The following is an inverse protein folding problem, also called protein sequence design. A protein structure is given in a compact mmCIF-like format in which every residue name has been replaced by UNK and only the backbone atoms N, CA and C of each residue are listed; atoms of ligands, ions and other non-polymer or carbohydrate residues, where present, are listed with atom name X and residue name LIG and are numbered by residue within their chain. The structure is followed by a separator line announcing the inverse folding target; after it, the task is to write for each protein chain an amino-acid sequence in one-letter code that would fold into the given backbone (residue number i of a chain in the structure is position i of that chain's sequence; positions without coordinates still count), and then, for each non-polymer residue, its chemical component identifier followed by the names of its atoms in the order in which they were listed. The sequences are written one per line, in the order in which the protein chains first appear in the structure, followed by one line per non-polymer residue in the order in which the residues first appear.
data_IF_220100889035
#
_entry.id   IF_220100889035
#
_cell.length_a   1.000
_cell.length_b   1.000
_cell.length_c   1.000
_cell.angle_alpha   90.00
_cell.angle_beta   90.00
_cell.angle_gamma   90.00
#
_symmetry.space_group_name_H-M   'P 1'
#
loop_
_entity.id
_entity.type
_entity.pdbx_description
1 polymer ?
#
# COMPACT_ATOMS: atom_id res chain seq x y z
N UNK A 1 4.25 43.56 41.80
CA UNK A 1 3.17 42.17 41.29
C UNK A 1 3.74 41.82 39.80
N UNK A 2 4.22 40.79 39.24
CA UNK A 2 4.36 40.28 38.27
C UNK A 2 4.55 38.82 37.99
N UNK A 3 3.30 37.86 37.73
CA UNK A 3 3.87 36.42 37.52
C UNK A 3 4.32 36.14 35.83
N UNK A 4 5.15 35.34 36.11
CA UNK A 4 5.48 34.90 34.84
C UNK A 4 5.20 33.22 34.81
N UNK A 5 4.41 33.48 34.05
CA UNK A 5 4.06 31.96 33.53
C UNK A 5 4.68 30.64 33.30
N UNK A 6 4.87 29.68 33.80
CA UNK A 6 5.22 28.75 32.95
C UNK A 6 5.05 28.26 31.86
N UNK A 7 6.38 27.85 30.84
CA UNK A 7 5.82 27.52 29.50
C UNK A 7 6.74 25.94 29.65
N UNK A 8 6.21 24.82 29.59
CA UNK A 8 6.71 23.78 29.37
C UNK A 8 7.39 23.45 27.86
N UNK A 9 8.32 23.56 27.51
CA UNK A 9 8.87 22.43 26.13
C UNK A 9 7.67 22.12 25.60
N UNK A 10 8.15 21.97 24.23
CA UNK A 10 7.60 20.41 23.30
C UNK A 10 7.85 19.27 23.58
N UNK A 11 7.81 18.01 24.17
CA UNK A 11 8.33 17.06 24.31
C UNK A 11 8.45 16.25 22.96
N UNK A 12 9.43 16.01 22.60
CA UNK A 12 9.92 15.53 21.33
C UNK A 12 9.49 13.88 21.90
N UNK A 13 8.48 13.34 21.17
CA UNK A 13 8.04 12.08 20.77
C UNK A 13 9.27 11.80 20.20
N UNK A 14 9.61 10.87 20.91
CA UNK A 14 10.61 9.68 20.47
C UNK A 14 9.50 8.66 18.83
N UNK A 15 10.10 9.25 17.76
CA UNK A 15 9.10 8.42 17.13
C UNK A 15 9.42 6.65 17.46
N UNK A 16 8.88 6.35 17.61
CA UNK A 16 8.76 4.55 17.35
C UNK A 16 8.86 3.93 16.11
N UNK A 17 9.71 3.51 16.25
CA UNK A 17 10.04 2.56 15.00
C UNK A 17 9.47 1.54 14.78
N UNK A 18 8.30 1.64 14.76
CA UNK A 18 7.06 0.35 14.45
C UNK A 18 7.61 0.14 12.89
N UNK A 19 7.63 -1.05 12.82
CA UNK A 19 7.38 -1.16 11.62
C UNK A 19 5.84 -1.08 11.25
N UNK A 20 5.99 -0.25 10.23
CA UNK A 20 4.94 0.17 9.91
C UNK A 20 3.36 -0.96 9.41
N UNK A 21 2.30 -0.76 10.52
CA UNK A 21 1.27 -1.32 10.28
C UNK A 21 0.36 -0.47 9.85
N UNK A 22 -0.30 -1.15 8.03
CA UNK A 22 -0.84 -0.79 7.22
C UNK A 22 -2.09 0.06 7.93
N UNK A 23 -2.13 -0.41 9.11
CA UNK A 23 -3.55 0.44 9.74
C UNK A 23 -3.41 2.18 9.73
N UNK A 24 -1.82 2.46 10.08
CA UNK A 24 -1.37 4.12 9.75
C UNK A 24 -1.33 4.70 8.66
N UNK A 25 -1.24 3.74 7.87
CA UNK A 25 -0.81 4.54 6.66
C UNK A 25 -2.11 5.66 6.13
N UNK A 26 -1.75 6.52 5.03
CA UNK A 26 -2.54 7.44 4.51
C UNK A 26 -3.22 6.84 3.18
N UNK A 27 -4.54 6.98 3.03
CA UNK A 27 -5.41 6.76 2.27
C UNK A 27 -4.77 7.39 0.76
N UNK A 28 -4.24 6.43 -0.22
CA UNK A 28 -3.25 6.98 -1.28
C UNK A 28 -4.55 7.41 -2.37
N UNK A 29 -5.61 6.33 -2.49
CA UNK A 29 -6.33 6.12 -3.09
C UNK A 29 -8.08 6.36 -2.85
N UNK A 30 -8.75 7.03 -3.65
CA UNK A 30 -10.56 6.91 -2.98
C UNK A 30 -11.57 6.78 -4.19
N UNK A 31 -12.04 5.52 -3.67
CA UNK A 31 -12.81 5.64 -4.74
C UNK A 31 -14.16 5.45 -4.06
N UNK A 32 -15.46 5.65 -4.84
CA UNK A 32 -16.56 5.97 -3.83
C UNK A 32 -17.12 4.59 -3.30
N UNK A 33 -16.77 3.82 -2.55
CA UNK A 33 -16.99 2.48 -1.75
C UNK A 33 -15.98 2.09 -1.14
N UNK A 34 -14.93 2.46 -1.54
CA UNK A 34 -13.21 2.42 -0.61
C UNK A 34 -12.13 3.55 -0.84
N UNK A 35 -11.49 2.86 0.35
CA UNK A 35 -10.68 3.74 0.00
C UNK A 35 -9.35 3.12 0.38
N UNK A 36 -8.12 3.00 -0.32
CA UNK A 36 -6.73 2.47 -0.32
C UNK A 36 -5.69 3.21 0.21
N UNK A 37 -4.49 2.60 1.05
CA UNK A 37 -3.23 2.93 1.33
C UNK A 37 -2.33 2.29 0.00
N UNK A 38 -1.61 3.16 -0.02
CA UNK A 38 -0.45 2.57 -1.24
C UNK A 38 0.08 1.57 -0.95
N UNK A 39 -0.10 0.49 0.11
CA UNK A 39 0.67 -0.88 0.30
C UNK A 39 -1.06 -1.48 -0.41
N UNK A 40 -2.05 -1.41 0.27
CA UNK A 40 -3.20 -1.88 0.02
C UNK A 40 -3.44 -2.16 -1.64
N UNK A 41 -2.71 -0.88 -2.51
CA UNK A 41 -2.78 -1.16 -3.79
C UNK A 41 -1.46 -2.07 -4.29
N UNK A 42 -0.97 -2.04 -3.96
CA UNK A 42 0.17 -3.00 -3.93
C UNK A 42 -0.22 -4.44 -3.66
N UNK A 43 -0.68 -4.72 -2.73
CA UNK A 43 -1.53 -6.11 -2.17
C UNK A 43 -2.62 -6.63 -3.83
N UNK A 44 -3.43 -5.51 -3.76
CA UNK A 44 -4.28 -5.66 -4.83
C UNK A 44 -3.83 -6.16 -6.16
N UNK A 45 -2.83 -5.56 -6.64
CA UNK A 45 -1.68 -5.81 -8.24
C UNK A 45 -1.29 -6.88 -7.56
N UNK A 46 -0.59 -7.22 -6.64
CA UNK A 46 -0.09 -8.71 -6.53
C UNK A 46 -1.36 -9.78 -6.26
N UNK A 47 -2.17 -9.34 -5.91
CA UNK A 47 -3.08 -10.57 -6.06
C UNK A 47 -3.59 -10.86 -7.98
N UNK A 48 -3.62 -9.62 -8.10
CA UNK A 48 -4.16 -9.94 -9.81
C UNK A 48 -2.49 -10.64 -10.57
N UNK A 49 -1.78 -10.12 -10.48
CA UNK A 49 -0.43 -10.72 -10.84
C UNK A 49 -0.70 -12.11 -10.45
N UNK A 50 -0.79 -12.88 -9.08
CA UNK A 50 -0.77 -14.03 -8.93
C UNK A 50 -2.11 -14.60 -9.60
N UNK A 51 -2.85 -14.55 -10.00
CA UNK A 51 -4.73 -15.19 -10.13
C UNK A 51 -4.12 -14.99 -12.41
N UNK A 52 -3.59 -14.00 -12.83
CA UNK A 52 -4.12 -14.21 -13.90
C UNK A 52 -2.77 -13.87 -14.84
N UNK A 53 -1.41 -14.22 -14.16
CA UNK A 53 0.07 -13.61 -14.69
C UNK A 53 0.32 -12.08 -14.64
N UNK A 54 1.16 -12.09 -15.62
CA UNK A 54 1.61 -10.18 -15.60
C UNK A 54 1.05 -10.02 -16.80
N UNK A 55 -0.37 -9.19 -16.82
CA UNK A 55 -0.93 -8.70 -18.13
C UNK A 55 -1.04 -7.42 -17.63
N UNK A 56 -1.08 -7.00 -17.04
CA UNK A 56 -0.42 -5.38 -16.94
C UNK A 56 0.88 -4.88 -17.40
N UNK A 57 1.71 -6.04 -17.55
CA UNK A 57 2.70 -5.26 -18.21
C UNK A 57 2.92 -5.07 -19.59
N UNK A 58 2.25 -5.92 -20.34
CA UNK A 58 1.49 -6.42 -21.77
C UNK A 58 0.13 -5.63 -21.93
N UNK A 59 -0.25 -4.15 -20.87
CA UNK A 59 -1.53 -3.36 -21.31
C UNK A 59 -2.35 -4.10 -21.50
N UNK A 60 -2.92 -5.54 -21.44
CA UNK A 60 -4.10 -5.98 -21.87
C UNK A 60 -5.43 -5.38 -20.40
N UNK A 61 -4.77 -5.35 -19.23
CA UNK A 61 -5.61 -4.84 -18.05
C UNK A 61 -5.01 -3.66 -17.92
N UNK A 62 -6.44 -3.06 -17.23
CA UNK A 62 -5.73 -1.28 -17.05
C UNK A 62 -5.22 -1.72 -15.58
N UNK A 63 -4.66 -1.37 -15.11
CA UNK A 63 -4.17 -1.35 -12.99
C UNK A 63 -5.15 -0.78 -12.33
N UNK A 64 -5.76 0.12 -12.69
CA UNK A 64 -7.33 0.52 -11.67
C UNK A 64 -8.25 -0.17 -11.94
N UNK A 65 -8.86 -0.94 -13.47
CA UNK A 65 -9.39 -1.60 -13.83
C UNK A 65 -9.49 -2.97 -12.77
N UNK A 66 -7.68 -4.23 -12.57
CA UNK A 66 -7.50 -4.55 -11.31
C UNK A 66 -7.62 -4.56 -10.21
N UNK A 67 -7.18 -3.41 -9.91
CA UNK A 67 -7.91 -2.95 -8.44
C UNK A 67 -9.18 -2.74 -8.31
N UNK A 68 -10.00 -2.62 -8.77
CA UNK A 68 -11.28 -2.35 -8.84
C UNK A 68 -12.11 -3.32 -8.48
N UNK A 69 -11.97 -4.66 -9.70
CA UNK A 69 -12.43 -5.91 -9.53
C UNK A 69 -11.98 -6.55 -8.15
N UNK A 70 -10.42 -6.67 -7.67
CA UNK A 70 -10.28 -6.97 -6.80
C UNK A 70 -10.98 -6.51 -5.23
N UNK A 71 -11.13 -5.17 -5.30
CA UNK A 71 -11.86 -4.53 -3.95
C UNK A 71 -13.39 -4.91 -4.07
N UNK A 72 -14.17 -5.16 -5.19
CA UNK A 72 -15.48 -5.69 -4.92
C UNK A 72 -15.31 -7.30 -5.01
N UNK A 73 -14.52 -7.98 -5.56
CA UNK A 73 -14.99 -9.53 -5.11
C UNK A 73 -13.68 -10.23 -4.46
N UNK A 74 -12.68 -9.61 -4.06
CA UNK A 74 -11.69 -10.21 -3.22
C UNK A 74 -11.61 -9.40 -1.67
N UNK A 75 -11.93 -8.90 -0.63
CA UNK A 75 -11.82 -8.63 0.70
C UNK A 75 -10.53 -8.74 0.92
N UNK A 76 -10.26 -10.14 0.82
CA UNK A 76 -8.76 -10.92 1.42
C UNK A 76 -7.52 -10.76 0.45
N UNK A 77 -6.78 -8.94 0.73
CA UNK A 77 -5.76 -8.84 -0.71
C UNK A 77 -4.41 -9.85 -0.43
N UNK A 78 -4.63 -10.43 0.78
CA UNK A 78 -3.64 -11.16 1.27
C UNK A 78 -3.38 -12.37 1.16
N UNK A 79 -4.43 -12.72 0.72
CA UNK A 79 -4.47 -14.64 0.61
C UNK A 79 -3.77 -15.20 -0.52
N UNK A 80 -3.29 -14.59 -1.53
CA UNK A 80 -2.21 -14.67 -2.30
C UNK A 80 -0.71 -15.38 -1.67
N UNK A 81 -0.89 -14.77 -0.84
CA UNK A 81 0.48 -15.11 0.23
C UNK A 81 0.96 -16.35 0.52
N UNK A 82 -0.42 -16.97 0.85
CA UNK A 82 -0.57 -18.59 1.62
C UNK A 82 0.03 -19.39 0.56
N UNK A 83 0.94 -20.44 1.46
CA UNK A 83 1.56 -21.33 0.78
C UNK A 83 2.98 -20.57 0.07
N UNK A 84 3.41 -19.65 -0.27
CA UNK A 84 4.52 -18.79 -0.93
C UNK A 84 5.64 -18.75 0.40
N UNK A 85 6.90 -18.69 -0.77
CA UNK A 85 8.46 -18.89 0.43
C UNK A 85 8.10 -16.93 0.33
N UNK A 86 8.43 -16.57 1.51
CA UNK A 86 9.16 -15.09 1.50
C UNK A 86 9.67 -14.42 0.59
N UNK A 87 10.38 -15.25 -0.41
CA UNK A 87 11.43 -14.60 -1.56
C UNK A 87 10.23 -14.23 -2.65
N UNK A 88 9.32 -15.71 -2.80
CA UNK A 88 8.18 -15.41 -3.83
C UNK A 88 7.50 -14.22 -3.08
N UNK A 89 7.24 -14.55 -2.01
CA UNK A 89 6.06 -12.73 -1.79
C UNK A 89 6.67 -11.59 -2.17
N UNK A 90 8.39 -11.82 -1.66
CA UNK A 90 8.83 -10.34 -2.04
C UNK A 90 9.08 -9.90 -3.53
N UNK A 91 9.16 -11.23 -4.06
CA UNK A 91 9.44 -10.68 -5.97
C UNK A 91 8.13 -10.05 -6.59
N UNK A 92 6.94 -10.36 -5.82
CA UNK A 92 5.85 -10.30 -6.28
C UNK A 92 5.26 -9.34 -6.06
N UNK A 93 5.81 -8.45 -5.20
CA UNK A 93 4.46 -7.29 -4.36
C UNK A 93 6.13 -6.01 -4.80
N UNK A 94 7.50 -6.73 -5.44
CA UNK A 94 8.07 -5.82 -5.92
C UNK A 94 7.84 -5.50 -7.36
N UNK A 95 6.87 -6.59 -8.04
CA UNK A 95 6.84 -6.36 -9.24
C UNK A 95 5.67 -5.26 -9.32
N UNK A 96 4.65 -5.78 -8.07
CA UNK A 96 3.57 -5.10 -7.86
C UNK A 96 3.85 -3.71 -7.36
N UNK A 97 4.54 -3.68 -6.87
CA UNK A 97 4.93 -1.88 -6.80
C UNK A 97 5.57 -1.64 -7.98
N UNK A 98 6.77 -1.77 -8.52
CA UNK A 98 6.75 -0.99 -9.82
C UNK A 98 5.77 -0.47 -10.73
N UNK A 99 4.91 -1.53 -11.02
CA UNK A 99 3.72 -1.36 -12.00
C UNK A 99 3.13 -0.38 -11.79
N UNK A 100 2.15 0.00 -10.00
CA UNK A 100 1.96 0.58 -8.86
C UNK A 100 2.84 2.24 -9.32
N UNK A 101 4.12 1.99 -9.32
CA UNK A 101 5.16 2.91 -9.78
C UNK A 101 4.74 3.87 -11.25
N UNK A 102 4.66 2.92 -12.70
CA UNK A 102 4.76 3.42 -13.40
C UNK A 102 3.36 3.69 -14.33
N UNK A 103 2.09 3.21 -12.75
CA UNK A 103 0.92 4.10 -13.38
C UNK A 103 0.45 5.13 -12.65
N UNK A 104 1.06 4.98 -11.68
CA UNK A 104 0.48 6.67 -10.48
C UNK A 104 1.54 7.89 -10.46
N UNK A 105 3.05 7.13 -11.66
CA UNK A 105 3.83 7.96 -11.24
C UNK A 105 4.73 8.53 -10.14
N UNK A 106 5.42 9.74 -10.30
CA UNK A 106 6.04 10.11 -9.43
C UNK A 106 5.47 10.42 -7.59
N UNK A 107 3.59 9.95 -7.44
CA UNK A 107 2.93 10.48 -6.77
C UNK A 107 3.27 9.37 -5.50
N UNK A 108 3.28 7.68 -6.65
CA UNK A 108 2.72 6.59 -5.64
C UNK A 108 4.39 6.50 -4.44
N UNK A 109 4.23 6.56 -2.86
CA UNK A 109 5.38 5.97 -2.38
C UNK A 109 5.94 5.20 -2.05
N UNK A 110 7.12 5.00 -1.87
CA UNK A 110 7.62 3.63 -1.62
C UNK A 110 7.58 3.40 -0.79
N UNK A 111 7.48 2.23 -0.46
CA UNK A 111 6.77 1.29 0.72
C UNK A 111 7.52 0.51 1.26
N UNK A 112 7.80 0.93 2.81
CA UNK A 112 8.76 -0.01 3.51
C UNK A 112 8.20 -1.57 4.20
N UNK A 113 8.64 -2.17 3.66
CA UNK A 113 8.36 -3.74 3.98
C UNK A 113 8.80 -4.55 5.15
#
# INVERSE_FOLDING_TARGET
MTTALDSPAPSSTTAVTGVPNARGEAAFLRAETYSLTAREIVYALAAHLTYFGDTLAIQVVDPLTAIDAHMRFNGDLTAWTRGRTPADVAAVRARAEQIARDYFGTYFPAIPW
#
